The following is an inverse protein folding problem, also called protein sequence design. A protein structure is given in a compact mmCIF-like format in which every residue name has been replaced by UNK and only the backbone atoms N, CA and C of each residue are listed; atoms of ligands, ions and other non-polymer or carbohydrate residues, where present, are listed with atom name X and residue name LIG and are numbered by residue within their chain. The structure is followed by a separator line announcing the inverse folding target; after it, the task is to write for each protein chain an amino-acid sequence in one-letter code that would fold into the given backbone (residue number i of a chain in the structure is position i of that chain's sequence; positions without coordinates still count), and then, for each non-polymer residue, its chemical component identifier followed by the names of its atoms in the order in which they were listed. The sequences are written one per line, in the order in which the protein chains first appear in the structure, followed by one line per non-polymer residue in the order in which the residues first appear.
data_IF_445038396604
#
_entry.id   IF_445038396604
#
_cell.length_a   1.000
_cell.length_b   1.000
_cell.length_c   1.000
_cell.angle_alpha   90.00
_cell.angle_beta   90.00
_cell.angle_gamma   90.00
#
_symmetry.space_group_name_H-M   'P 1'
#
loop_
_entity.id
_entity.type
_entity.pdbx_description
1 polymer ?
#
# COMPACT_ATOMS: atom_id res chain seq x y z
N UNK A 1 -14.95 -11.32 15.98
CA UNK A 1 -16.34 -10.74 15.37
C UNK A 1 -15.85 -9.37 15.76
N UNK A 2 -15.07 -8.50 16.48
CA UNK A 2 -14.55 -7.48 16.89
C UNK A 2 -13.36 -6.60 16.00
N UNK A 3 -12.66 -7.30 16.17
CA UNK A 3 -11.45 -6.92 15.12
C UNK A 3 -11.60 -6.93 13.06
N UNK A 4 -12.23 -7.50 12.79
CA UNK A 4 -12.99 -7.51 11.55
C UNK A 4 -13.59 -5.80 11.43
N UNK A 5 -14.54 -6.12 11.90
CA UNK A 5 -15.30 -4.59 11.94
C UNK A 5 -14.37 -3.22 12.91
N UNK A 6 -13.74 -3.60 13.73
CA UNK A 6 -12.59 -2.71 13.80
C UNK A 6 -11.75 -1.46 12.72
N UNK A 7 -11.60 -2.87 11.85
CA UNK A 7 -10.44 -2.52 11.21
C UNK A 7 -11.17 -1.99 9.66
N UNK A 8 -12.62 -2.67 9.46
CA UNK A 8 -13.55 -1.77 8.83
C UNK A 8 -13.66 -0.35 9.23
N UNK A 9 -13.66 -0.11 10.33
CA UNK A 9 -14.16 1.04 10.39
C UNK A 9 -13.30 2.05 10.95
N UNK A 10 -12.55 1.86 11.27
CA UNK A 10 -11.23 2.82 12.13
C UNK A 10 -10.66 3.00 10.16
N UNK A 11 -10.35 2.43 9.15
CA UNK A 11 -9.76 2.95 8.08
C UNK A 11 -11.11 2.28 6.68
N UNK A 12 -11.95 2.49 6.73
CA UNK A 12 -12.93 2.66 5.61
C UNK A 12 -12.05 3.09 4.14
N UNK A 13 -11.40 4.36 4.18
CA UNK A 13 -10.46 4.60 2.87
C UNK A 13 -9.76 3.73 2.90
N UNK A 14 -9.15 3.01 2.99
CA UNK A 14 -8.50 1.48 2.62
C UNK A 14 -8.97 0.95 1.34
N UNK A 15 -10.56 0.41 2.61
CA UNK A 15 -11.12 -0.42 2.07
C UNK A 15 -11.69 0.03 0.48
N UNK A 16 -12.20 0.94 0.70
CA UNK A 16 -12.37 1.91 -0.99
C UNK A 16 -11.95 1.77 -1.85
N UNK A 17 -10.14 2.47 -1.93
CA UNK A 17 -9.44 2.18 -2.82
C UNK A 17 -9.22 0.53 -2.71
N UNK A 18 -9.06 -0.24 -2.03
CA UNK A 18 -8.98 -1.37 -2.56
C UNK A 18 -10.08 -2.07 -3.64
N UNK A 19 -11.17 -1.86 -2.95
CA UNK A 19 -12.34 -2.18 -4.27
C UNK A 19 -12.23 -1.48 -5.58
N UNK A 20 -11.91 -0.10 -5.57
CA UNK A 20 -11.56 0.24 -7.25
C UNK A 20 -10.20 0.22 -7.40
N UNK A 21 -9.18 -0.40 -6.83
CA UNK A 21 -8.26 -1.15 -7.22
C UNK A 21 -8.62 -2.53 -7.97
N UNK A 22 -9.13 -3.21 -7.38
CA UNK A 22 -9.70 -4.34 -7.98
C UNK A 22 -10.58 -4.72 -8.74
N UNK A 23 -11.68 -3.49 -8.54
CA UNK A 23 -12.51 -3.62 -9.58
C UNK A 23 -11.98 -2.77 -10.95
N UNK A 24 -10.73 -1.67 -10.99
CA UNK A 24 -10.12 -1.36 -12.27
C UNK A 24 -8.92 -2.47 -12.80
N UNK A 25 -8.23 -2.72 -11.66
CA UNK A 25 -7.39 -3.90 -12.46
C UNK A 25 -7.90 -5.10 -12.59
N UNK A 26 -9.65 -5.54 -12.29
CA UNK A 26 -9.98 -6.79 -12.71
C UNK A 26 -10.34 -6.32 -14.21
N UNK A 27 -10.69 -5.04 -14.77
CA UNK A 27 -11.05 -5.04 -15.68
C UNK A 27 -9.80 -4.72 -16.63
N UNK A 28 -8.44 -4.44 -16.34
CA UNK A 28 -7.51 -4.18 -16.74
C UNK A 28 -6.90 -5.21 -17.11
N UNK A 29 -6.29 -5.47 -16.21
CA UNK A 29 -5.17 -7.10 -16.48
C UNK A 29 -5.60 -8.59 -16.32
N UNK A 30 -7.44 -8.85 -15.55
CA UNK A 30 -8.14 -9.67 -15.74
C UNK A 30 -7.83 -10.22 -14.22
N UNK A 31 -9.06 -10.83 -13.78
CA UNK A 31 -8.91 -10.90 -12.15
C UNK A 31 -7.65 -11.89 -11.52
N UNK A 32 -7.43 -13.13 -12.16
CA UNK A 32 -6.02 -13.80 -11.67
C UNK A 32 -4.25 -13.05 -12.16
N UNK A 33 -4.68 -12.20 -12.90
CA UNK A 33 -3.41 -11.45 -12.38
C UNK A 33 -3.48 -10.03 -11.58
N UNK A 34 -4.50 -9.43 -11.49
CA UNK A 34 -5.09 -8.47 -10.61
C UNK A 34 -4.84 -8.93 -9.05
N UNK A 35 -5.01 -10.34 -8.60
CA UNK A 35 -4.42 -11.44 -7.49
C UNK A 35 -3.37 -11.76 -7.87
N UNK A 36 -2.42 -12.12 -8.56
CA UNK A 36 -1.25 -12.19 -8.60
C UNK A 36 -0.33 -10.76 -8.13
N UNK A 37 -0.86 -9.98 -9.04
CA UNK A 37 0.16 -8.57 -8.57
C UNK A 37 -0.21 -8.57 -7.02
N UNK A 38 -1.49 -8.23 -6.71
CA UNK A 38 -2.26 -7.52 -5.77
C UNK A 38 -1.14 -8.73 -4.47
N UNK A 39 -1.28 -10.03 -4.11
CA UNK A 39 -0.44 -10.69 -3.39
C UNK A 39 0.86 -10.73 -3.59
N UNK A 40 1.99 -10.62 -4.89
CA UNK A 40 3.07 -9.99 -5.35
C UNK A 40 3.47 -8.62 -4.14
N UNK A 41 2.49 -8.05 -3.81
CA UNK A 41 2.94 -6.58 -3.47
C UNK A 41 2.64 -6.51 -2.11
N UNK A 42 1.53 -7.18 -1.88
CA UNK A 42 1.39 -7.18 -0.35
C UNK A 42 2.35 -8.43 0.21
N UNK A 43 2.93 -9.09 -0.25
CA UNK A 43 4.05 -9.70 0.28
C UNK A 43 5.29 -8.76 0.78
N UNK A 44 5.93 -8.61 -0.50
CA UNK A 44 7.29 -7.49 -0.10
C UNK A 44 6.77 -6.29 0.47
N UNK A 45 5.55 -5.80 0.47
CA UNK A 45 5.15 -4.36 1.27
C UNK A 45 5.08 -4.95 2.95
N UNK A 46 4.48 -6.35 3.21
CA UNK A 46 4.60 -7.14 4.58
C UNK A 46 5.97 -7.41 4.90
N UNK A 47 6.68 -8.07 3.98
CA UNK A 47 8.20 -8.34 4.41
C UNK A 47 9.15 -6.79 4.47
N UNK A 48 9.15 -5.77 3.81
CA UNK A 48 9.91 -4.65 3.97
C UNK A 48 9.19 -4.07 5.70
N UNK A 49 8.24 -4.03 5.93
CA UNK A 49 7.36 -3.76 6.81
C UNK A 49 7.94 -4.60 8.56
N UNK A 50 7.96 -5.53 7.87
CA UNK A 50 8.45 -6.48 9.08
C UNK A 50 9.91 -6.53 9.29
N UNK A 51 10.92 -6.56 8.29
CA UNK A 51 12.02 -6.33 8.53
C UNK A 51 12.43 -4.61 8.80
N UNK A 52 11.72 -3.74 8.37
CA UNK A 52 11.91 -1.89 9.18
C UNK A 52 12.00 -1.85 10.56
N UNK A 53 10.55 -2.91 10.71
CA UNK A 53 10.40 -2.73 12.34
C UNK A 53 11.75 -3.57 13.33
N UNK A 54 12.25 -4.30 12.68
CA UNK A 54 13.28 -4.96 13.15
C UNK A 54 15.03 -4.67 13.04
N UNK A 55 15.17 -4.45 12.02
CA UNK A 55 16.54 -4.35 11.00
C UNK A 55 16.26 -3.04 10.73
N UNK A 56 15.52 -1.78 10.92
CA UNK A 56 15.50 -0.54 9.95
C UNK A 56 15.97 -0.51 8.65
N UNK A 57 15.47 -1.65 8.08
CA UNK A 57 15.76 -1.86 6.28
C UNK A 57 14.59 -2.16 5.54
N UNK A 58 14.19 -1.47 4.77
CA UNK A 58 14.27 -0.81 3.76
C UNK A 58 14.02 0.63 4.18
N UNK A 59 13.26 1.03 5.14
CA UNK A 59 11.85 2.32 4.97
C UNK A 59 13.29 3.10 6.64
N UNK A 60 14.12 2.44 6.90
CA UNK A 60 14.60 3.02 8.47
C UNK A 60 13.88 2.85 9.44
N UNK A 61 14.03 2.90 10.91
CA UNK A 61 13.91 2.36 12.08
C UNK A 61 13.08 2.75 12.51
N UNK A 62 11.50 2.51 12.53
CA UNK A 62 10.12 2.98 13.40
C UNK A 62 9.11 2.17 14.01
N UNK A 63 8.56 2.53 14.90
CA UNK A 63 7.92 1.88 15.73
C UNK A 63 6.21 2.24 15.80
N UNK A 64 5.52 0.96 15.72
CA UNK A 64 4.37 1.60 15.73
C UNK A 64 3.19 1.80 16.92
N UNK A 65 2.83 3.11 17.23
CA UNK A 65 2.33 3.21 18.75
C UNK A 65 1.97 2.18 19.36
N UNK A 66 0.80 1.52 18.54
CA UNK A 66 0.10 -0.35 19.44
C UNK A 66 -1.37 0.62 20.39
N UNK A 67 -1.55 1.89 19.17
CA UNK A 67 -2.65 2.43 20.05
C UNK A 67 -4.13 1.38 19.76
N UNK A 68 -3.96 0.97 18.10
CA UNK A 68 -5.08 0.47 17.47
C UNK A 68 -5.03 -1.20 17.79
N UNK A 69 -4.10 -1.69 18.28
CA UNK A 69 -3.43 -2.90 19.21
C UNK A 69 -5.01 -3.71 19.99
N UNK A 70 -5.97 -4.62 18.90
CA UNK A 70 -7.08 -5.23 19.65
C UNK A 70 -8.12 -4.54 19.29
N UNK A 71 -8.04 -3.74 18.50
CA UNK A 71 -9.21 -2.73 17.57
C UNK A 71 -8.69 -3.11 16.04
N UNK A 72 -7.89 -3.07 15.94
CA UNK A 72 -7.85 -3.75 13.94
C UNK A 72 -6.45 -5.03 13.59
N UNK A 73 -6.70 -5.44 12.45
CA UNK A 73 -6.01 -6.75 12.67
C UNK A 73 -4.45 -6.48 12.27
N UNK A 74 -3.76 -7.21 12.94
CA UNK A 74 -2.58 -7.06 13.06
C UNK A 74 -1.44 -8.49 12.70
N UNK A 75 -0.57 -8.18 11.55
CA UNK A 75 0.62 -9.38 12.07
C UNK A 75 1.70 -9.61 11.95
N UNK A 76 2.41 -9.82 12.98
CA UNK A 76 3.53 -9.70 13.64
C UNK A 76 4.09 -8.44 13.89
N UNK A 77 2.93 -7.78 14.64
CA UNK A 77 2.66 -6.32 15.69
C UNK A 77 2.89 -5.38 14.29
N UNK A 78 2.55 -6.00 13.03
CA UNK A 78 2.42 -4.73 11.66
C UNK A 78 0.91 -4.66 11.38
N UNK A 79 -0.06 -3.40 11.33
CA UNK A 79 -1.37 -3.49 10.81
C UNK A 79 -1.41 -3.92 9.42
N UNK A 80 -2.25 -5.12 9.45
CA UNK A 80 -2.71 -5.67 8.10
C UNK A 80 -3.19 -4.38 6.62
N UNK A 81 -3.77 -3.17 7.10
CA UNK A 81 -4.01 -2.53 6.42
C UNK A 81 -2.79 -1.93 6.28
N UNK A 82 -1.82 -1.70 5.94
CA UNK A 82 -1.13 -0.66 6.04
C UNK A 82 0.16 -1.29 4.76
N UNK A 83 0.32 -2.79 4.85
CA UNK A 83 1.04 -3.56 3.93
C UNK A 83 -0.24 -3.51 2.46
N UNK A 84 -1.46 -3.56 3.02
CA UNK A 84 -2.50 -3.71 1.67
C UNK A 84 -2.60 -2.25 1.15
N UNK A 85 -2.26 -1.33 1.34
CA UNK A 85 -2.28 0.30 0.91
C UNK A 85 -1.39 0.06 -0.52
N UNK A 86 -0.18 -0.58 -0.19
CA UNK A 86 0.94 -0.59 -1.05
C UNK A 86 0.19 -1.42 -2.78
N UNK A 87 -0.87 -1.99 -2.28
CA UNK A 87 -1.52 -2.70 -3.80
C UNK A 87 -1.90 -2.04 -4.73
N UNK A 88 -2.63 -0.77 -4.43
CA UNK A 88 -3.17 -0.19 -5.14
C UNK A 88 -2.97 1.08 -5.39
N UNK A 89 -1.74 1.47 -4.33
CA UNK A 89 -0.59 2.17 -4.82
C UNK A 89 0.05 2.11 -5.62
N UNK A 90 0.53 1.01 -6.04
CA UNK A 90 1.51 0.17 -6.85
C UNK A 90 0.76 0.22 -8.28
N UNK A 91 -0.47 -0.23 -8.22
CA UNK A 91 -1.28 -0.17 -9.35
C UNK A 91 -1.63 1.03 -10.01
N UNK A 92 -1.96 1.94 -9.40
CA UNK A 92 -1.65 3.52 -9.44
C UNK A 92 -0.36 4.05 -10.30
N UNK A 93 0.57 3.63 -9.41
CA UNK A 93 1.76 4.04 -9.94
C UNK A 93 2.00 3.27 -11.59
N UNK A 94 1.55 2.13 -11.69
CA UNK A 94 1.90 1.61 -12.97
C UNK A 94 1.19 1.85 -14.05
N UNK A 95 -0.05 1.96 -13.51
CA UNK A 95 -0.80 2.75 -14.64
C UNK A 95 -0.74 4.76 -15.03
N UNK A 96 -0.09 5.18 -14.18
CA UNK A 96 0.43 6.47 -14.44
C UNK A 96 1.96 6.38 -15.20
N UNK A 97 2.52 5.31 -15.26
CA UNK A 97 3.96 4.99 -15.65
C UNK A 97 3.76 4.09 -17.08
N UNK A 98 2.57 3.58 -17.45
CA UNK A 98 1.97 3.18 -18.54
C UNK A 98 1.40 4.45 -19.39
N UNK A 99 0.97 5.32 -18.58
CA UNK A 99 0.24 6.99 -18.97
C UNK A 99 1.62 7.67 -19.88
N UNK A 100 2.54 7.56 -18.84
CA UNK A 100 3.72 8.58 -19.24
C UNK A 100 4.83 7.87 -20.55
N UNK A 101 4.69 6.69 -20.58
CA UNK A 101 5.47 6.14 -21.57
C UNK A 101 4.53 5.98 -22.48
N UNK A 102 3.33 6.56 -22.69
CA UNK A 102 2.27 6.27 -24.12
C UNK A 102 2.50 6.77 -25.34
N UNK A 103 2.54 5.98 -26.19
CA UNK A 103 3.26 6.16 -27.36
C UNK A 103 4.88 5.60 -27.53
N UNK A 104 5.65 5.11 -26.68
CA UNK A 104 6.76 4.34 -26.81
C UNK A 104 6.29 3.04 -26.87
N UNK A 105 6.97 1.96 -27.40
CA UNK A 105 7.23 1.03 -26.97
C UNK A 105 8.21 0.36 -25.83
N UNK A 106 8.08 1.13 -24.30
CA UNK A 106 8.96 0.82 -23.28
C UNK A 106 9.34 -1.11 -23.61
N UNK A 107 10.56 -1.22 -23.24
CA UNK A 107 11.21 -2.81 -22.51
C UNK A 107 9.96 -2.78 -21.37
N UNK A 108 9.86 -4.18 -20.54
CA UNK A 108 9.22 -4.26 -19.79
C UNK A 108 9.88 -3.70 -18.32
N UNK A 109 11.49 -3.56 -17.99
CA UNK A 109 11.83 -3.31 -17.12
C UNK A 109 12.11 -1.70 -17.21
N UNK A 110 12.21 -0.70 -18.34
CA UNK A 110 11.80 0.82 -18.46
C UNK A 110 10.06 0.66 -17.68
N UNK A 111 9.82 0.21 -18.08
CA UNK A 111 7.75 0.13 -17.12
C UNK A 111 8.00 0.24 -15.41
N UNK A 112 8.86 -0.76 -15.54
CA UNK A 112 9.17 -1.45 -13.96
C UNK A 112 9.50 -0.49 -13.18
N UNK A 113 10.61 -0.06 -13.77
CA UNK A 113 11.78 1.35 -13.27
C UNK A 113 10.38 2.92 -13.05
N UNK A 114 9.92 2.81 -14.17
CA UNK A 114 9.30 4.17 -13.77
C UNK A 114 8.06 4.09 -12.95
N UNK A 115 7.35 2.75 -12.65
CA UNK A 115 6.26 2.59 -12.05
C UNK A 115 6.61 2.26 -10.29
N UNK A 116 8.06 1.81 -10.16
CA UNK A 116 8.68 1.79 -9.01
C UNK A 116 8.99 3.24 -8.62
N UNK A 117 10.12 4.38 -9.40
CA UNK A 117 10.22 5.59 -8.97
C UNK A 117 8.73 6.45 -8.87
N UNK A 118 7.52 6.31 -9.84
CA UNK A 118 6.20 6.98 -9.85
C UNK A 118 5.59 6.86 -8.47
N UNK A 119 6.12 5.30 -7.73
CA UNK A 119 5.38 5.01 -5.98
C UNK A 119 6.29 5.40 -5.35
N UNK A 120 7.45 5.29 -5.56
CA UNK A 120 7.93 6.28 -4.35
C UNK A 120 8.04 7.78 -4.09
N UNK A 121 7.96 8.37 -5.39
CA UNK A 121 7.43 9.64 -5.18
C UNK A 121 6.32 10.11 -4.66
N UNK A 122 4.67 9.19 -4.90
CA UNK A 122 3.93 8.93 -4.23
C UNK A 122 4.34 9.23 -2.52
N UNK A 123 5.33 8.73 -2.10
CA UNK A 123 5.66 8.55 -0.59
C UNK A 123 5.84 9.71 0.21
N UNK A 124 6.71 10.79 -0.78
CA UNK A 124 7.09 11.99 -0.56
C UNK A 124 5.71 12.92 -0.27
N UNK A 125 4.97 12.54 -0.69
CA UNK A 125 3.41 13.43 -0.31
C UNK A 125 2.91 12.26 0.95
N UNK A 126 2.66 11.40 0.74
CA UNK A 126 1.88 10.47 1.72
C UNK A 126 2.68 9.94 3.07
N UNK A 127 3.92 10.31 3.49
CA UNK A 127 4.51 9.73 4.68
C UNK A 127 4.28 11.33 5.07
N UNK A 128 4.62 12.29 4.92
CA UNK A 128 4.41 13.40 5.84
C UNK A 128 2.96 13.51 6.23
N UNK A 129 1.76 13.01 5.23
CA UNK A 129 0.53 13.47 5.72
C UNK A 129 0.06 12.55 6.82
N UNK A 130 0.64 11.00 6.67
CA UNK A 130 0.63 9.99 7.23
C UNK A 130 0.76 10.18 9.03
N UNK A 131 1.94 11.35 9.43
CA UNK A 131 2.32 10.94 10.46
C UNK A 131 1.38 12.15 11.06
N UNK A 132 0.98 13.33 10.33
CA UNK A 132 -0.19 14.28 10.46
C UNK A 132 -1.34 13.68 10.29
N UNK A 133 -1.41 12.46 10.92
CA UNK A 133 -2.31 11.46 10.39
C UNK A 133 -4.35 12.30 11.24
N UNK A 134 -3.96 12.57 12.68
CA UNK A 134 -4.50 13.33 13.48
C UNK A 134 -5.54 14.73 12.73
N UNK A 135 -5.05 15.23 11.90
CA UNK A 135 -5.43 16.53 11.01
C UNK A 135 -5.76 15.92 10.14
N UNK A 136 -5.59 14.94 9.32
CA UNK A 136 -6.27 14.24 8.26
C UNK A 136 -7.13 12.83 8.57
N UNK A 137 -7.66 12.48 7.20
CA UNK A 137 -8.61 10.77 7.60
C UNK A 137 -8.42 9.81 8.19
N UNK A 138 -6.40 10.08 8.14
CA UNK A 138 -5.80 8.67 8.69
C UNK A 138 -5.67 8.62 10.04
N UNK A 139 -5.58 9.41 10.82
CA UNK A 139 -5.90 8.88 12.10
C UNK A 139 -4.02 8.83 13.16
N UNK A 140 -4.52 8.51 14.22
CA UNK A 140 -2.66 8.34 14.77
C UNK A 140 -2.08 7.36 14.36
N UNK A 141 -1.17 6.95 13.48
CA UNK A 141 -0.58 5.84 12.88
C UNK A 141 1.02 5.24 13.81
N UNK A 142 1.84 7.02 13.82
CA UNK A 142 3.06 7.07 14.67
C UNK A 142 2.93 7.32 15.92
#
# INVERSE_FOLDING_TARGET
MDLVVGTLTLRPYVFAFLAVFLLAAALDLGWRRTLGFGGCVWSVAWISEFSSTRTGVPFGHYQYTGLTRGRELYVADIPFVDALSFTFLAYAAFCLARAALAGREPAAWTLALTTGVLMMALDVVIDPLAVRGDRWFLGRLF
#
